data_IF_679548989968
#
_entry.id   IF_679548989968
#
_cell.length_a   1.000
_cell.length_b   1.000
_cell.length_c   1.000
_cell.angle_alpha   90.00
_cell.angle_beta   90.00
_cell.angle_gamma   90.00
#
_symmetry.space_group_name_H-M   'P 1'
#
loop_
_entity.id
_entity.type
_entity.pdbx_description
1 polymer ?
#
# COMPACT_ATOMS: atom_id res chain seq x y z
N UNK A 1 46.07 9.62 0.59
CA UNK A 1 45.36 8.18 0.58
C UNK A 1 43.86 7.88 1.29
N UNK A 2 42.95 7.71 0.21
CA UNK A 2 41.43 7.27 1.17
C UNK A 2 41.37 6.07 1.43
N UNK A 3 41.36 5.65 2.46
CA UNK A 3 40.88 4.18 3.21
C UNK A 3 39.24 4.44 2.51
N UNK A 4 39.00 3.15 1.76
CA UNK A 4 37.22 2.93 1.59
C UNK A 4 37.66 1.85 2.23
N UNK A 5 36.79 2.04 3.68
CA UNK A 5 36.27 0.53 4.08
C UNK A 5 35.13 0.12 3.52
N UNK A 6 35.44 -1.17 2.87
CA UNK A 6 34.28 -1.98 2.56
C UNK A 6 33.78 -2.71 3.19
N UNK A 7 32.56 -2.36 3.72
CA UNK A 7 31.84 -3.31 4.85
C UNK A 7 31.31 -4.82 4.38
N UNK A 8 31.32 -5.64 4.91
CA UNK A 8 31.62 -6.70 4.53
C UNK A 8 29.99 -7.52 4.84
N UNK A 9 29.53 -7.78 3.21
CA UNK A 9 27.60 -8.06 3.49
C UNK A 9 27.58 -9.41 3.64
N UNK A 10 27.21 -10.13 4.97
CA UNK A 10 26.89 -11.49 5.22
C UNK A 10 25.62 -11.42 4.03
N UNK A 11 26.40 -12.57 3.08
CA UNK A 11 25.24 -13.26 2.49
C UNK A 11 24.81 -14.69 2.60
N UNK A 12 23.46 -15.10 3.48
CA UNK A 12 23.03 -16.26 4.22
C UNK A 12 22.55 -16.81 2.68
N UNK A 13 23.39 -17.55 2.17
CA UNK A 13 22.76 -18.95 1.43
C UNK A 13 22.07 -20.26 2.36
N UNK A 14 20.64 -19.86 2.19
CA UNK A 14 20.10 -21.37 1.86
C UNK A 14 20.21 -22.32 1.25
N UNK A 15 20.79 -23.24 1.04
CA UNK A 15 20.52 -24.18 0.43
C UNK A 15 19.84 -25.43 0.79
N UNK A 16 19.23 -25.97 0.90
CA UNK A 16 18.36 -27.92 1.44
C UNK A 16 17.86 -28.27 0.36
N UNK A 17 17.70 -29.44 0.85
CA UNK A 17 16.00 -29.96 -0.13
C UNK A 17 14.81 -29.13 0.63
N UNK A 18 14.58 -29.14 -0.23
CA UNK A 18 12.57 -28.56 -0.10
C UNK A 18 11.38 -29.35 0.07
N UNK A 19 10.96 -29.54 1.14
CA UNK A 19 9.70 -30.96 1.48
C UNK A 19 8.65 -29.97 0.91
N UNK A 20 7.22 -30.71 0.27
CA UNK A 20 6.24 -30.42 -0.25
C UNK A 20 5.03 -29.89 1.16
N UNK A 21 5.74 -30.28 2.56
CA UNK A 21 5.45 -30.04 3.59
C UNK A 21 5.81 -28.59 4.28
N UNK A 22 6.84 -27.88 3.75
CA UNK A 22 7.50 -26.84 3.91
C UNK A 22 6.94 -25.91 2.88
N UNK A 23 6.29 -26.09 2.43
CA UNK A 23 6.06 -24.85 1.02
C UNK A 23 4.59 -24.97 0.98
N UNK A 24 4.25 -23.55 1.03
CA UNK A 24 2.85 -23.03 0.79
C UNK A 24 2.45 -22.72 -0.50
N UNK A 25 2.08 -22.53 -1.71
CA UNK A 25 2.02 -21.83 -2.66
C UNK A 25 0.86 -21.20 -2.61
N UNK A 26 0.21 -20.27 -3.12
CA UNK A 26 -0.84 -19.20 -3.41
C UNK A 26 -1.00 -18.63 -4.76
N UNK A 27 -2.05 -18.72 -5.52
CA UNK A 27 -2.37 -18.10 -6.73
C UNK A 27 -3.41 -16.63 -6.53
N UNK A 28 -3.03 -16.13 -7.29
CA UNK A 28 -4.32 -14.89 -7.23
C UNK A 28 -4.52 -14.38 -8.71
N UNK A 29 -5.53 -14.41 -9.27
CA UNK A 29 -6.04 -14.16 -10.02
C UNK A 29 -7.11 -13.19 -10.78
N UNK A 30 -6.82 -11.80 -11.71
CA UNK A 30 -7.98 -10.67 -11.50
C UNK A 30 -7.82 -10.33 -13.34
N UNK A 31 -9.31 -10.50 -13.72
CA UNK A 31 -9.81 -9.70 -14.63
C UNK A 31 -10.60 -8.48 -14.08
N UNK A 32 -10.37 -7.36 -15.22
CA UNK A 32 -11.17 -6.27 -15.03
C UNK A 32 -11.16 -5.72 -16.01
N UNK A 33 -12.39 -5.00 -16.38
CA UNK A 33 -12.99 -3.99 -17.24
C UNK A 33 -13.34 -2.83 -16.40
N UNK A 34 -12.67 -1.64 -17.49
CA UNK A 34 -12.42 -0.65 -16.56
C UNK A 34 -13.36 0.57 -17.68
N UNK A 35 -14.10 1.06 -17.30
CA UNK A 35 -14.53 2.67 -17.71
C UNK A 35 -14.42 3.97 -16.61
N UNK A 36 -13.73 4.42 -18.41
CA UNK A 36 -12.77 6.11 -16.83
C UNK A 36 -14.17 7.29 -18.19
N UNK A 37 -14.42 7.65 -17.70
CA UNK A 37 -15.11 9.18 -17.58
C UNK A 37 -14.65 10.51 -17.35
N UNK A 38 -13.36 11.10 -18.23
CA UNK A 38 -13.14 12.19 -17.17
C UNK A 38 -13.34 13.66 -18.00
N UNK A 39 -14.01 14.54 -17.19
CA UNK A 39 -14.39 16.02 -18.09
C UNK A 39 -13.28 16.43 -18.33
N UNK A 40 -12.15 16.42 -17.87
CA UNK A 40 -10.84 17.16 -18.55
C UNK A 40 -10.43 16.43 -20.08
N UNK A 41 -10.82 15.66 -20.26
CA UNK A 41 -10.30 14.85 -21.81
C UNK A 41 -11.87 14.93 -22.76
N UNK A 42 -11.37 14.15 -23.95
CA UNK A 42 -12.30 14.49 -25.24
C UNK A 42 -12.54 13.61 -25.19
N UNK A 43 -12.07 11.89 -24.81
CA UNK A 43 -12.62 10.94 -24.91
C UNK A 43 -13.05 9.81 -23.69
N UNK A 44 -13.78 9.48 -23.72
CA UNK A 44 -13.73 8.20 -22.71
C UNK A 44 -12.50 7.11 -22.77
N UNK A 45 -12.13 6.52 -21.81
CA UNK A 45 -11.49 5.44 -22.09
C UNK A 45 -11.82 3.84 -21.55
N UNK A 46 -12.00 3.02 -22.23
CA UNK A 46 -12.21 1.56 -21.54
C UNK A 46 -11.00 0.69 -21.88
N UNK A 47 -10.74 0.21 -21.07
CA UNK A 47 -9.39 -1.15 -20.99
C UNK A 47 -10.10 -2.67 -20.14
N UNK A 48 -9.61 -3.42 -20.72
CA UNK A 48 -9.14 -4.67 -19.69
C UNK A 48 -7.88 -4.84 -19.79
N UNK A 49 -8.01 -5.25 -18.19
CA UNK A 49 -6.57 -5.12 -17.47
C UNK A 49 -6.56 -6.61 -16.84
N UNK A 50 -5.16 -7.82 -16.93
CA UNK A 50 -5.39 -8.54 -16.29
C UNK A 50 -3.97 -8.32 -15.13
N UNK A 51 -4.14 -9.38 -13.83
CA UNK A 51 -3.80 -9.03 -12.76
C UNK A 51 -2.80 -10.79 -11.85
N UNK A 52 -1.91 -11.29 -12.28
CA UNK A 52 -2.02 -12.28 -12.01
C UNK A 52 -0.65 -12.16 -10.57
N UNK A 53 -0.74 -13.04 -9.93
CA UNK A 53 -0.10 -13.29 -8.95
C UNK A 53 0.31 -14.90 -8.49
N UNK A 54 1.52 -15.10 -8.29
CA UNK A 54 1.86 -16.37 -8.00
C UNK A 54 3.08 -16.27 -7.00
N UNK A 55 2.79 -16.98 -5.40
CA UNK A 55 3.53 -16.33 -4.15
C UNK A 55 3.54 -17.76 -3.55
N UNK A 56 5.18 -18.08 -2.94
CA UNK A 56 5.68 -19.09 -2.32
C UNK A 56 6.03 -18.85 -1.06
N UNK A 57 5.65 -19.16 -0.06
CA UNK A 57 5.85 -19.44 1.23
C UNK A 57 6.59 -20.65 1.75
N UNK A 58 8.35 -20.56 2.08
CA UNK A 58 8.75 -21.62 2.57
C UNK A 58 9.29 -21.18 4.36
N UNK A 59 8.80 -21.90 4.84
CA UNK A 59 9.41 -22.62 6.57
C UNK A 59 10.41 -23.25 6.13
N UNK A 60 11.86 -22.52 6.34
CA UNK A 60 13.07 -22.58 6.59
C UNK A 60 13.45 -23.73 8.12
N UNK A 61 12.61 -22.98 9.06
CA UNK A 61 12.34 -23.62 10.44
C UNK A 61 11.67 -23.04 11.33
N UNK A 62 11.10 -23.31 11.90
CA UNK A 62 10.06 -22.68 13.16
C UNK A 62 9.88 -21.30 13.10
N UNK A 63 11.14 -20.56 13.19
CA UNK A 63 11.15 -19.00 13.47
C UNK A 63 11.71 -18.40 12.26
N UNK A 64 11.92 -19.13 11.10
CA UNK A 64 12.11 -18.33 9.82
C UNK A 64 11.20 -18.78 8.25
N UNK A 65 10.89 -18.01 7.74
CA UNK A 65 10.00 -18.11 6.60
C UNK A 65 10.56 -16.92 5.38
N UNK A 66 10.63 -17.82 4.53
CA UNK A 66 11.14 -16.94 3.09
C UNK A 66 9.75 -16.82 2.39
N UNK A 67 9.60 -15.47 1.94
CA UNK A 67 8.56 -15.42 1.05
C UNK A 67 8.78 -14.45 -0.42
N UNK A 68 8.50 -15.60 -1.42
CA UNK A 68 8.90 -14.96 -3.06
C UNK A 68 7.22 -14.77 -3.07
N UNK A 69 7.32 -13.59 -4.11
CA UNK A 69 5.48 -13.34 -4.67
C UNK A 69 6.25 -12.65 -5.95
N UNK A 70 5.76 -13.20 -7.87
CA UNK A 70 5.98 -12.76 -9.13
C UNK A 70 4.37 -12.19 -9.22
N UNK A 71 4.58 -11.26 -10.21
CA UNK A 71 3.31 -10.34 -10.76
C UNK A 71 3.18 -10.25 -11.48
N UNK A 72 2.28 -10.37 -12.15
CA UNK A 72 2.14 -9.15 -13.71
C UNK A 72 2.94 -8.03 -13.08
N UNK A 73 3.60 -7.06 -13.84
CA UNK A 73 3.90 -5.96 -13.18
C UNK A 73 4.63 -5.35 -14.13
N UNK A 74 4.09 -4.19 -14.47
CA UNK A 74 5.14 -2.94 -15.18
C UNK A 74 5.74 -2.36 -14.06
N UNK A 75 6.61 -1.14 -14.40
CA UNK A 75 7.64 -0.41 -13.71
C UNK A 75 6.77 0.31 -12.06
N UNK A 76 5.20 0.46 -12.43
CA UNK A 76 4.58 1.22 -11.09
C UNK A 76 4.69 0.39 -9.93
N UNK A 77 4.76 0.35 -8.74
CA UNK A 77 4.73 -0.07 -7.51
C UNK A 77 3.85 0.03 -7.13
N UNK A 78 2.46 0.75 -7.54
CA UNK A 78 1.15 0.78 -7.24
C UNK A 78 0.26 0.19 -7.71
N UNK A 79 0.77 -0.25 -8.97
CA UNK A 79 -0.47 -1.17 -9.55
C UNK A 79 0.14 -2.53 -10.47
N UNK A 80 0.22 -3.51 -10.12
CA UNK A 80 0.03 -5.22 -10.73
C UNK A 80 -0.95 -5.22 -11.78
N UNK A 81 -1.77 -4.44 -12.20
CA UNK A 81 -2.68 -4.18 -13.44
C UNK A 81 -1.93 -4.14 -14.68
N UNK A 82 -2.12 -5.14 -15.84
CA UNK A 82 -1.59 -4.82 -17.29
C UNK A 82 -2.76 -4.35 -17.82
N UNK A 83 -2.28 -3.68 -18.87
CA UNK A 83 -3.61 -3.25 -20.00
C UNK A 83 -3.51 -4.33 -20.99
N UNK A 84 -4.51 -5.14 -21.38
CA UNK A 84 -4.40 -6.17 -22.89
C UNK A 84 -4.60 -4.92 -24.01
N UNK A 85 -3.43 -4.14 -24.14
CA UNK A 85 -3.35 -3.29 -25.05
C UNK A 85 -3.59 -4.01 -26.50
N UNK A 86 -2.34 -4.08 -27.01
CA UNK A 86 -2.36 -4.65 -28.84
C UNK A 86 -1.95 -6.25 -28.51
N UNK A 87 -2.32 -6.72 -28.96
CA UNK A 87 -2.24 -8.50 -29.35
C UNK A 87 -0.91 -8.67 -30.20
N UNK A 88 -0.02 -7.56 -30.03
CA UNK A 88 1.91 -7.92 -30.57
C UNK A 88 3.01 -7.91 -29.46
N UNK A 89 1.96 -7.39 -27.67
CA UNK A 89 2.63 -7.56 -26.62
C UNK A 89 2.39 -8.32 -25.58
N UNK A 90 3.52 -9.06 -24.99
CA UNK A 90 3.66 -9.88 -23.94
C UNK A 90 3.55 -9.36 -22.81
N UNK A 91 2.94 -9.78 -21.66
CA UNK A 91 2.30 -9.65 -20.04
C UNK A 91 4.08 -9.49 -19.39
N UNK A 92 4.39 -8.44 -18.96
CA UNK A 92 5.71 -8.57 -17.81
C UNK A 92 5.57 -8.96 -16.70
N UNK A 93 6.22 -9.92 -16.27
CA UNK A 93 6.00 -10.55 -14.99
C UNK A 93 7.39 -10.07 -13.98
N UNK A 94 7.21 -9.54 -12.70
CA UNK A 94 8.22 -9.21 -12.21
C UNK A 94 8.08 -9.51 -10.58
N UNK A 95 9.63 -9.45 -9.92
CA UNK A 95 9.33 -9.65 -8.71
C UNK A 95 8.62 -9.14 -7.64
N UNK A 96 7.20 -9.11 -6.78
CA UNK A 96 6.44 -8.28 -6.42
C UNK A 96 6.65 -8.45 -4.76
N UNK A 97 7.25 -9.77 -4.39
CA UNK A 97 7.46 -9.53 -2.81
C UNK A 97 9.13 -10.50 -2.57
N UNK A 98 10.29 -10.18 -2.14
CA UNK A 98 10.87 -11.24 -1.38
C UNK A 98 11.46 -10.92 -0.51
N UNK A 99 11.50 -11.37 0.60
CA UNK A 99 11.64 -11.13 2.33
C UNK A 99 11.96 -12.26 2.95
N UNK A 100 12.58 -11.93 3.89
CA UNK A 100 12.33 -13.43 5.00
C UNK A 100 12.17 -12.47 6.17
N UNK A 101 11.06 -13.55 7.01
CA UNK A 101 10.42 -13.18 8.23
C UNK A 101 11.27 -14.03 9.36
N UNK A 102 11.70 -13.46 10.82
CA UNK A 102 12.11 -14.37 11.74
C UNK A 102 11.51 -13.90 12.76
N UNK A 103 11.10 -14.48 13.36
CA UNK A 103 10.13 -14.51 14.60
C UNK A 103 11.27 -14.53 16.12
N UNK A 104 11.42 -13.50 16.17
CA UNK A 104 12.26 -12.94 17.31
C UNK A 104 11.83 -13.63 18.72
N UNK A 105 10.13 -13.49 18.69
CA UNK A 105 10.00 -14.26 19.41
C UNK A 105 7.91 -14.29 19.06
N UNK A 106 7.68 -15.16 19.97
CA UNK A 106 6.05 -14.98 19.90
C UNK A 106 4.83 -13.94 19.62
N UNK A 107 5.36 -12.73 20.12
CA UNK A 107 4.79 -11.43 19.23
C UNK A 107 5.63 -10.60 18.61
N UNK A 108 7.21 -10.57 18.22
CA UNK A 108 7.72 -9.85 17.65
C UNK A 108 8.08 -10.54 16.46
N UNK A 109 8.27 -9.48 15.32
CA UNK A 109 8.52 -10.43 14.10
C UNK A 109 9.54 -9.25 13.26
N UNK A 110 10.82 -10.12 12.81
CA UNK A 110 11.72 -8.98 12.06
C UNK A 110 11.37 -9.63 10.38
N UNK A 111 11.59 -8.51 10.09
CA UNK A 111 10.95 -8.76 8.09
C UNK A 111 12.20 -7.82 7.45
N UNK A 112 12.83 -8.68 6.34
CA UNK A 112 14.24 -7.96 5.58
C UNK A 112 13.77 -8.26 4.52
N UNK A 113 13.71 -7.28 3.19
CA UNK A 113 13.84 -7.36 1.72
C UNK A 113 12.52 -6.68 1.06
N UNK A 114 12.04 -6.83 -0.10
CA UNK A 114 10.84 -6.15 -0.33
C UNK A 114 9.51 -7.12 0.37
N UNK A 115 9.07 -6.52 0.93
CA UNK A 115 7.96 -7.07 2.22
C UNK A 115 6.45 -6.30 1.85
N UNK A 116 5.75 -7.22 2.41
CA UNK A 116 4.54 -6.99 2.38
C UNK A 116 4.31 -5.63 3.10
N UNK A 117 3.66 -4.41 3.14
CA UNK A 117 3.25 -3.45 3.55
C UNK A 117 3.28 -4.06 5.06
N UNK A 118 3.62 -3.56 6.60
CA UNK A 118 3.90 -4.22 7.74
C UNK A 118 2.81 -3.53 8.21
N UNK A 119 2.28 -2.25 7.85
CA UNK A 119 1.78 -0.88 8.78
C UNK A 119 0.05 -1.36 8.50
N UNK A 120 -0.49 -1.20 9.99
CA UNK A 120 -2.24 -1.42 9.97
C UNK A 120 -2.41 0.09 9.04
N UNK A 121 -3.51 -0.33 8.43
CA UNK A 121 -4.35 0.36 7.89
C UNK A 121 -6.20 0.11 7.61
N UNK A 122 -6.66 1.31 8.24
CA UNK A 122 -8.10 0.94 8.77
C UNK A 122 -9.09 0.71 7.35
N UNK A 123 -9.71 -0.50 7.39
CA UNK A 123 -10.38 -1.27 6.30
C UNK A 123 -9.74 -0.94 4.94
N UNK A 124 -7.99 -1.53 4.72
CA UNK A 124 -7.30 -1.40 4.21
C UNK A 124 -7.28 -0.30 3.54
N UNK A 125 -7.25 0.72 4.08
CA UNK A 125 -7.12 2.09 3.59
C UNK A 125 -6.07 2.47 2.70
N UNK A 126 -5.86 3.42 1.68
CA UNK A 126 -5.01 3.07 0.68
C UNK A 126 -5.12 4.92 0.64
N UNK A 127 -5.25 5.86 1.73
CA UNK A 127 -4.40 7.17 1.95
C UNK A 127 -3.29 7.33 1.58
N UNK A 128 -2.34 6.51 2.04
CA UNK A 128 -0.70 7.01 2.44
C UNK A 128 -0.15 5.61 1.18
N UNK A 129 -0.69 4.60 1.75
CA UNK A 129 0.22 3.12 1.12
C UNK A 129 -0.78 2.39 -0.33
N UNK A 130 -0.82 2.46 -1.32
CA UNK A 130 -1.86 1.57 -2.54
C UNK A 130 -1.84 0.13 -1.66
N UNK A 131 -2.59 -0.73 -1.85
CA UNK A 131 -2.79 -2.20 -1.63
C UNK A 131 -1.99 -2.81 -2.44
N UNK A 132 -1.02 -2.50 -3.49
CA UNK A 132 -0.07 -2.92 -4.16
C UNK A 132 1.78 -2.71 -3.68
N UNK A 133 1.76 -1.64 -2.75
CA UNK A 133 3.12 -0.70 -2.33
C UNK A 133 3.28 -1.85 -1.39
N UNK A 134 4.70 -2.78 -1.75
CA UNK A 134 5.51 -3.48 -1.05
C UNK A 134 6.97 -2.65 -0.80
N UNK A 135 7.04 -2.49 0.61
CA UNK A 135 8.15 -1.63 0.75
C UNK A 135 9.49 -2.32 0.89
N UNK A 136 10.61 -1.95 0.57
CA UNK A 136 11.75 -2.72 0.31
C UNK A 136 12.67 -2.11 1.44
N UNK A 137 13.31 -3.13 2.52
CA UNK A 137 13.73 -2.65 3.64
C UNK A 137 14.17 -3.88 4.75
N UNK A 138 13.72 -2.90 5.70
CA UNK A 138 13.54 -3.55 7.46
C UNK A 138 12.75 -3.17 8.22
N UNK A 139 11.82 -4.33 8.60
CA UNK A 139 10.78 -3.81 9.59
C UNK A 139 10.74 -4.55 10.65
N UNK A 140 10.23 -3.86 11.86
CA UNK A 140 10.03 -4.82 13.06
C UNK A 140 8.63 -4.68 13.66
N UNK A 141 7.82 -5.78 13.48
CA UNK A 141 6.58 -5.75 13.95
C UNK A 141 6.58 -6.22 15.46
N UNK A 142 5.89 -5.64 16.58
CA UNK A 142 5.41 -5.88 17.72
C UNK A 142 3.93 -5.92 18.46
N UNK A 143 3.57 -7.13 19.30
CA UNK A 143 2.15 -6.91 20.18
C UNK A 143 2.59 -7.90 21.26
N UNK A 144 2.43 -6.84 21.96
CA UNK A 144 1.99 -6.99 23.43
C UNK A 144 0.89 -6.90 23.84
N UNK A 145 0.23 -7.57 24.46
CA UNK A 145 -1.32 -7.42 24.70
C UNK A 145 -2.40 -6.98 24.19
N UNK A 146 -2.98 -5.72 24.35
CA UNK A 146 -3.87 -4.89 23.59
C UNK A 146 -3.06 -3.67 22.47
N UNK A 147 -1.35 -3.86 22.92
CA UNK A 147 -0.70 -2.84 21.95
C UNK A 147 0.10 -3.13 21.09
N UNK A 148 0.09 -2.58 19.70
CA UNK A 148 0.80 -3.02 18.32
C UNK A 148 2.22 -1.68 18.28
N UNK A 149 3.21 -2.27 17.62
CA UNK A 149 3.82 -1.41 16.94
C UNK A 149 4.36 -1.86 16.00
N UNK A 150 4.84 -1.20 14.83
CA UNK A 150 4.95 -1.13 13.50
C UNK A 150 6.48 0.24 13.74
N UNK A 151 7.95 -0.92 13.07
CA UNK A 151 9.17 0.12 12.89
C UNK A 151 9.31 -0.26 11.57
N UNK A 152 9.78 0.80 10.59
CA UNK A 152 10.44 0.52 9.49
C UNK A 152 11.09 1.26 9.61
N UNK A 153 12.45 0.68 8.61
CA UNK A 153 13.25 1.53 7.28
C UNK A 153 13.79 0.64 6.25
N UNK A 154 12.91 1.57 5.44
CA UNK A 154 12.65 1.62 4.26
C UNK A 154 13.26 2.09 2.75
N UNK A 155 13.95 1.64 2.04
CA UNK A 155 14.84 2.25 1.26
C UNK A 155 13.69 2.44 0.10
N UNK A 156 13.58 3.70 -0.03
CA UNK A 156 12.59 4.05 -1.24
C UNK A 156 12.84 4.39 -2.25
N UNK A 157 14.53 5.20 -3.07
CA UNK A 157 15.57 5.06 -3.59
C UNK A 157 16.57 4.53 -3.42
N UNK A 158 17.36 3.99 -4.14
CA UNK A 158 18.96 2.92 -4.06
C UNK A 158 19.97 3.85 -4.87
N UNK A 159 20.37 4.98 -5.63
CA UNK A 159 21.04 5.28 -6.56
C UNK A 159 22.21 5.55 -5.90
N UNK A 160 23.26 4.98 -6.46
CA UNK A 160 24.34 5.41 -6.12
C UNK A 160 25.27 7.15 -5.76
N UNK A 161 24.10 8.05 -6.24
CA UNK A 161 24.27 9.42 -6.01
C UNK A 161 23.32 9.86 -5.32
N UNK A 162 22.07 9.42 -4.68
CA UNK A 162 20.99 9.31 -4.24
C UNK A 162 20.30 8.44 -3.60
N UNK A 163 20.54 8.69 -2.49
CA UNK A 163 19.37 7.70 -1.35
C UNK A 163 18.45 8.11 -0.55
N UNK A 164 17.09 7.81 -0.58
CA UNK A 164 15.83 8.09 -0.22
C UNK A 164 15.39 7.73 0.72
N UNK A 165 15.36 7.62 2.43
CA UNK A 165 14.85 6.87 3.05
C UNK A 165 13.85 7.22 3.87
N UNK A 166 13.30 6.12 3.58
CA UNK A 166 11.56 6.52 4.87
C UNK A 166 11.67 5.58 6.29
N UNK A 167 11.87 6.59 7.17
CA UNK A 167 11.88 5.97 8.37
C UNK A 167 10.28 6.19 9.05
N UNK A 168 9.99 5.14 9.96
CA UNK A 168 8.88 4.93 9.86
C UNK A 168 8.16 4.48 11.40
N UNK A 169 7.32 4.83 12.06
CA UNK A 169 6.82 4.69 13.42
C UNK A 169 5.67 4.72 13.82
N UNK A 170 5.00 2.94 13.98
CA UNK A 170 3.23 2.96 13.90
C UNK A 170 2.92 2.47 15.65
N UNK A 171 2.30 3.29 16.10
CA UNK A 171 2.04 2.44 17.48
C UNK A 171 0.86 2.73 17.09
N UNK A 172 -0.23 1.17 18.08
CA UNK A 172 -1.84 1.06 17.92
C UNK A 172 -2.27 0.72 19.15
N UNK A 173 -3.46 0.57 19.65
CA UNK A 173 -4.12 -0.07 20.52
C UNK A 173 -5.37 -1.22 19.82
N UNK A 174 -5.81 -2.45 19.99
CA UNK A 174 -6.38 -3.15 19.57
C UNK A 174 -7.32 -3.98 20.71
N UNK A 175 -8.31 -3.61 20.69
CA UNK A 175 -9.16 -4.25 21.75
C UNK A 175 -10.60 -4.86 21.69
N UNK A 176 -11.31 -5.83 22.32
CA UNK A 176 -12.19 -6.22 21.98
C UNK A 176 -13.18 -5.55 23.18
N UNK A 177 -13.98 -4.70 22.71
CA UNK A 177 -14.80 -3.71 23.50
C UNK A 177 -16.13 -4.71 24.52
N UNK A 178 -16.70 -5.40 23.36
CA UNK A 178 -17.77 -6.68 23.62
C UNK A 178 -17.24 -7.90 23.07
N UNK A 179 -18.34 -9.09 22.91
CA UNK A 179 -18.41 -9.74 21.68
C UNK A 179 -18.38 -9.74 20.52
N UNK A 180 -19.86 -8.58 19.94
CA UNK A 180 -19.47 -7.66 19.20
C UNK A 180 -18.85 -6.64 18.37
N UNK A 181 -17.85 -6.25 19.22
CA UNK A 181 -17.46 -5.14 19.04
C UNK A 181 -15.78 -4.90 19.03
N UNK A 182 -15.27 -4.67 18.23
CA UNK A 182 -13.61 -4.70 18.18
C UNK A 182 -13.15 -3.26 17.50
N UNK A 183 -12.20 -2.33 18.47
CA UNK A 183 -11.92 -1.04 17.84
C UNK A 183 -10.30 -1.28 18.11
N UNK A 184 -9.88 -0.78 16.89
CA UNK A 184 -8.68 -0.56 16.90
C UNK A 184 -8.18 1.00 16.65
N UNK A 185 -7.16 1.63 17.46
CA UNK A 185 -6.68 3.03 16.48
C UNK A 185 -5.33 2.81 16.05
N UNK A 186 -4.53 3.51 15.57
CA UNK A 186 -3.03 3.46 15.40
C UNK A 186 -3.04 5.20 15.37
N UNK A 187 -1.74 5.78 15.83
CA UNK A 187 -0.97 7.04 15.47
C UNK A 187 0.73 6.58 14.97
N UNK A 188 1.20 7.05 13.70
CA UNK A 188 2.06 6.84 12.93
C UNK A 188 3.30 8.11 12.51
N UNK A 189 4.08 7.78 12.31
CA UNK A 189 5.04 9.20 11.68
C UNK A 189 5.51 8.34 10.56
N UNK A 190 5.33 9.06 9.34
CA UNK A 190 6.14 8.73 8.32
C UNK A 190 7.51 9.25 7.75
N UNK A 191 8.73 9.63 7.46
CA UNK A 191 9.27 10.47 7.62
C UNK A 191 10.84 10.18 6.30
N UNK A 192 9.63 10.59 4.98
CA UNK A 192 10.85 10.47 3.83
C UNK A 192 11.97 11.43 3.79
N UNK A 193 13.29 11.01 3.63
CA UNK A 193 14.03 11.67 3.67
C UNK A 193 14.67 12.63 2.59
N UNK A 194 15.06 13.57 2.08
CA UNK A 194 15.00 14.68 0.88
C UNK A 194 14.28 14.31 -0.57
N UNK A 195 13.06 14.06 -0.25
CA UNK A 195 12.35 13.99 -1.37
C UNK A 195 12.37 15.36 -1.89
N UNK A 196 12.63 16.65 -1.26
CA UNK A 196 11.87 18.08 -2.20
C UNK A 196 13.66 18.44 -2.96
N UNK A 197 14.79 17.73 -2.80
CA UNK A 197 15.91 17.98 -3.29
C UNK A 197 15.66 17.01 -4.77
N UNK A 198 14.71 16.35 -5.26
CA UNK A 198 14.55 15.55 -6.45
C UNK A 198 12.75 15.70 -7.26
N UNK A 199 13.33 16.35 -8.38
CA UNK A 199 12.08 16.30 -9.58
C UNK A 199 11.53 14.72 -9.85
N UNK A 200 10.14 14.49 -9.93
CA UNK A 200 9.34 13.51 -10.29
C UNK A 200 10.45 12.61 -11.25
N UNK A 201 10.56 13.32 -12.68
CA UNK A 201 11.21 12.49 -13.42
C UNK A 201 12.92 11.52 -12.91
N UNK A 202 12.93 11.85 -11.97
CA UNK A 202 14.55 10.61 -11.18
C UNK A 202 13.41 9.73 -10.34
N UNK A 203 12.57 10.37 -9.55
CA UNK A 203 11.78 9.26 -8.27
C UNK A 203 10.49 8.67 -8.57
N UNK A 204 10.04 9.24 -9.52
CA UNK A 204 8.96 8.04 -9.74
C UNK A 204 8.62 7.59 -11.05
N UNK A 205 7.50 6.83 -11.14
CA UNK A 205 7.03 6.10 -12.43
C UNK A 205 6.43 7.09 -13.87
N UNK A 206 7.29 6.92 -14.14
CA UNK A 206 6.24 7.89 -15.74
C UNK A 206 6.77 9.45 -15.54
N UNK A 207 7.99 10.16 -14.33
CA UNK A 207 7.96 10.95 -14.08
C UNK A 207 6.87 12.35 -13.77
N UNK A 208 6.04 11.67 -13.48
CA UNK A 208 4.81 12.13 -12.88
C UNK A 208 4.93 13.01 -11.61
N UNK A 209 4.46 13.70 -10.98
CA UNK A 209 4.55 14.32 -9.91
C UNK A 209 3.24 14.20 -8.83
N UNK A 210 2.39 13.58 -9.26
CA UNK A 210 0.87 12.25 -8.57
C UNK A 210 0.01 13.74 -8.13
N UNK A 211 0.41 14.58 -8.54
CA UNK A 211 -0.17 15.89 -7.65
C UNK A 211 0.08 16.19 -6.85
N UNK A 212 1.43 16.42 -6.08
CA UNK A 212 1.96 17.05 -5.49
C UNK A 212 2.73 18.13 -5.90
N UNK A 213 3.05 19.46 -5.36
CA UNK A 213 3.30 20.68 -6.03
C UNK A 213 5.15 20.47 -5.94
N UNK A 214 4.84 21.26 -7.14
CA UNK A 214 6.75 21.50 -7.30
C UNK A 214 7.47 23.05 -7.41
N UNK A 215 8.40 23.05 -7.38
CA UNK A 215 9.21 24.52 -7.16
C UNK A 215 9.13 24.65 -8.75
N UNK A 216 10.06 25.69 -8.45
CA UNK A 216 10.50 26.74 -10.11
C UNK A 216 11.31 25.61 -10.45
N UNK A 217 11.80 24.91 -9.84
CA UNK A 217 13.34 23.68 -10.69
C UNK A 217 12.94 22.67 -11.19
N UNK A 218 10.80 22.75 -10.39
CA UNK A 218 10.77 21.22 -11.05
C UNK A 218 10.90 20.18 -10.10
N UNK A 219 11.72 20.30 -8.90
CA UNK A 219 11.74 19.79 -8.04
C UNK A 219 10.19 19.36 -7.08
N UNK A 220 10.22 18.72 -5.95
CA UNK A 220 8.94 18.50 -5.13
C UNK A 220 9.37 19.25 -4.24
N UNK A 221 8.19 20.47 -4.27
CA UNK A 221 8.03 21.60 -3.14
C UNK A 221 8.31 21.53 -1.69
N UNK A 222 7.65 20.54 -1.35
CA UNK A 222 8.04 20.01 0.22
C UNK A 222 8.68 18.75 0.38
N UNK A 223 9.36 18.17 1.58
CA UNK A 223 9.77 17.16 2.04
C UNK A 223 8.35 16.44 2.49
N UNK A 224 8.24 15.03 3.11
CA UNK A 224 7.49 14.31 3.81
C UNK A 224 7.76 14.31 5.15
N UNK A 225 6.99 14.49 5.94
CA UNK A 225 7.27 13.98 7.41
C UNK A 225 5.67 13.96 8.21
N UNK A 226 5.68 12.84 7.66
CA UNK A 226 4.18 12.36 7.45
C UNK A 226 3.50 11.77 9.12
N UNK A 227 2.47 12.66 9.96
CA UNK A 227 1.73 12.35 10.88
C UNK A 227 0.15 11.85 10.25
N UNK A 228 -0.25 10.07 10.62
CA UNK A 228 -1.23 9.60 10.66
C UNK A 228 -2.05 9.19 11.99
N UNK A 229 -3.39 9.17 11.65
CA UNK A 229 -4.21 8.72 12.86
C UNK A 229 -4.88 7.63 12.07
N UNK A 230 -5.18 6.89 12.13
CA UNK A 230 -5.85 5.24 11.92
C UNK A 230 -7.17 5.22 12.86
N UNK A 231 -8.46 5.09 12.99
CA UNK A 231 -9.46 4.34 13.34
C UNK A 231 -10.31 2.86 12.39
N UNK A 232 -10.63 1.78 13.09
CA UNK A 232 -11.39 0.89 12.70
C UNK A 232 -12.18 0.42 14.02
N UNK A 233 -13.41 0.40 13.53
CA UNK A 233 -14.25 0.14 14.62
C UNK A 233 -14.76 -1.29 14.24
N UNK A 234 -14.76 -2.64 14.09
CA UNK A 234 -15.97 -3.85 13.95
C UNK A 234 -16.60 -4.11 14.94
N UNK A 235 -18.12 -4.63 14.51
CA UNK A 235 -19.08 -4.03 14.93
C UNK A 235 -20.41 -5.12 14.38
N UNK A 236 -21.75 -4.82 15.02
CA UNK A 236 -22.70 -5.52 14.32
C UNK A 236 -23.70 -4.70 14.18
N UNK A 237 -23.96 -3.95 12.85
CA UNK A 237 -25.47 -2.60 12.86
C UNK A 237 -26.37 -3.45 12.31
N UNK A 238 -27.54 -3.46 12.81
CA UNK A 238 -29.16 -4.21 12.52
C UNK A 238 -28.86 -5.94 11.93
N UNK A 239 -27.98 -6.42 13.01
CA UNK A 239 -27.36 -7.89 12.88
C UNK A 239 -26.63 -7.53 11.50
N UNK A 240 -26.33 -7.06 11.03
CA UNK A 240 -24.69 -6.67 9.52
C UNK A 240 -23.50 -7.08 10.43
N UNK A 241 -22.81 -7.53 9.93
CA UNK A 241 -21.53 -7.16 10.18
C UNK A 241 -21.28 -5.90 9.66
N UNK A 242 -20.39 -4.88 10.89
CA UNK A 242 -20.18 -3.12 9.73
C UNK A 242 -18.06 -3.02 10.66
N UNK A 243 -18.20 -2.70 9.51
CA UNK A 243 -16.69 -2.05 9.44
C UNK A 243 -16.94 -0.36 9.24
N UNK A 244 -17.17 0.27 10.69
CA UNK A 244 -16.68 2.07 10.21
C UNK A 244 -15.21 2.18 10.59
N UNK A 245 -14.63 2.79 9.54
CA UNK A 245 -12.88 3.29 9.53
C UNK A 245 -12.95 5.11 9.15
N UNK A 246 -11.94 5.64 9.88
CA UNK A 246 -11.59 6.70 9.69
C UNK A 246 -9.64 6.12 9.77
N UNK A 247 -8.97 7.33 8.19
CA UNK A 247 -7.79 7.40 8.47
C UNK A 247 -7.37 8.92 7.75
N UNK A 248 -6.72 9.69 9.03
CA UNK A 248 -6.29 10.82 8.55
C UNK A 248 -4.67 10.70 8.36
N UNK A 249 -4.16 11.91 7.84
CA UNK A 249 -2.71 12.42 7.18
C UNK A 249 -2.72 13.53 7.15
N UNK A 250 -1.18 14.34 7.89
CA UNK A 250 -0.87 15.31 7.56
C UNK A 250 0.56 15.61 7.38
N UNK A 251 1.13 16.30 6.92
CA UNK A 251 2.36 16.37 6.33
C UNK A 251 2.96 17.19 7.20
N UNK A 252 4.17 17.20 7.73
CA UNK A 252 4.44 19.18 8.76
C UNK A 252 5.33 19.17 8.19
N UNK A 253 5.86 18.89 7.13
CA UNK A 253 7.16 20.02 5.97
C UNK A 253 6.06 21.32 5.34
N UNK A 254 4.62 20.32 4.62
CA UNK A 254 4.49 21.46 4.05
C UNK A 254 3.40 22.31 4.76
N UNK A 255 3.94 23.37 4.33
CA UNK A 255 2.99 24.65 5.23
C UNK A 255 1.34 24.91 4.33
N UNK A 256 1.06 24.48 3.56
CA UNK A 256 -0.22 24.35 2.71
C UNK A 256 -0.47 23.35 1.99
N UNK A 257 -2.45 22.92 1.91
CA UNK A 257 -2.40 21.66 1.20
C UNK A 257 -1.72 20.33 1.88
N UNK A 258 -1.54 20.31 3.09
CA UNK A 258 -1.09 19.35 3.87
C UNK A 258 -1.92 18.31 4.56
N UNK A 259 -2.50 18.19 4.33
CA UNK A 259 -4.30 17.65 4.94
C UNK A 259 -4.62 16.76 4.02
N UNK A 260 -5.23 15.42 4.45
CA UNK A 260 -6.01 14.59 3.45
C UNK A 260 -6.83 13.60 4.63
N UNK A 261 -8.02 13.29 4.53
CA UNK A 261 -8.48 11.94 5.38
C UNK A 261 -9.10 11.11 4.56
N UNK A 262 -9.79 9.96 4.69
CA UNK A 262 -10.73 8.79 4.30
C UNK A 262 -11.44 8.33 5.23
N UNK A 263 -12.98 8.50 5.29
CA UNK A 263 -13.85 7.82 6.28
C UNK A 263 -15.06 6.72 5.36
N UNK A 264 -15.16 5.84 6.10
CA UNK A 264 -15.99 5.26 5.53
C UNK A 264 -16.87 4.15 6.49
N UNK A 265 -17.57 3.15 5.57
CA UNK A 265 -18.73 1.87 6.27
C UNK A 265 -18.42 1.14 5.25
N UNK A 266 -17.87 -0.26 5.94
CA UNK A 266 -18.26 -1.40 5.04
C UNK A 266 -19.53 -2.39 5.97
N UNK A 267 -20.24 -3.08 5.25
CA UNK A 267 -21.47 -3.54 5.53
C UNK A 267 -21.47 -5.41 4.79
N UNK A 268 -21.90 -6.00 5.67
CA UNK A 268 -22.12 -7.11 5.21
C UNK A 268 -23.49 -7.56 4.82
N UNK A 269 -24.31 -7.14 3.59
CA UNK A 269 -25.56 -7.43 4.08
C UNK A 269 -26.57 -8.58 3.91
N UNK A 270 -25.64 -9.51 3.61
CA UNK A 270 -26.01 -10.85 3.65
C UNK A 270 -24.76 -11.87 3.89
N UNK A 271 -25.09 -13.17 3.50
CA UNK A 271 -24.03 -14.01 3.80
C UNK A 271 -23.02 -14.30 2.19
N UNK A 272 -23.72 -12.92 1.68
CA UNK A 272 -22.99 -13.25 -0.14
C UNK A 272 -22.64 -11.54 -0.75
N UNK A 273 -23.47 -10.48 -0.05
CA UNK A 273 -22.79 -9.61 -0.61
C UNK A 273 -22.28 -8.33 0.74
N UNK A 274 -21.24 -7.69 0.36
CA UNK A 274 -20.63 -7.03 1.08
C UNK A 274 -20.78 -5.39 0.35
N UNK A 275 -21.15 -4.60 1.06
CA UNK A 275 -21.18 -2.76 0.18
C UNK A 275 -19.76 -2.64 0.99
N UNK A 276 -19.20 -1.72 0.50
CA UNK A 276 -18.69 -0.50 1.20
C UNK A 276 -18.20 0.63 0.72
N UNK A 277 -18.83 1.73 1.53
CA UNK A 277 -18.96 3.11 0.82
C UNK A 277 -17.49 3.58 1.75
N UNK A 278 -16.99 4.62 1.08
CA UNK A 278 -15.85 5.50 1.68
C UNK A 278 -16.11 7.20 0.75
N UNK A 279 -15.57 7.98 1.70
CA UNK A 279 -15.60 9.07 1.40
C UNK A 279 -13.63 9.50 1.68
N UNK A 280 -13.34 10.47 0.55
CA UNK A 280 -12.02 11.13 0.74
C UNK A 280 -11.36 11.55 -0.06
N UNK A 281 -10.99 12.54 0.64
CA UNK A 281 -10.19 14.21 0.57
C UNK A 281 -9.23 14.15 0.74
N UNK A 282 -8.06 14.59 -0.40
CA UNK A 282 -6.66 14.58 0.06
C UNK A 282 -5.81 15.77 -0.77
N UNK A 283 -4.93 16.92 -0.17
CA UNK A 283 -5.02 17.79 -1.02
C UNK A 283 -3.72 17.16 -1.39
N UNK A 284 -3.00 18.38 -2.43
CA UNK A 284 -1.83 18.39 -2.79
C UNK A 284 -0.33 17.99 -2.46
N UNK A 285 -0.34 18.21 -1.12
CA UNK A 285 1.28 18.21 -0.63
C UNK A 285 0.83 17.07 0.79
N UNK A 286 -0.63 16.80 1.11
CA UNK A 286 -0.75 16.00 2.30
C UNK A 286 0.09 14.76 2.67
N UNK A 287 0.34 13.85 1.28
CA UNK A 287 1.35 12.70 1.06
C UNK A 287 2.05 12.54 0.03
N UNK A 288 2.96 11.67 -0.64
CA UNK A 288 3.52 11.65 -1.51
C UNK A 288 2.89 10.33 -1.96
N UNK A 289 2.34 11.34 -3.68
CA UNK A 289 1.62 11.38 -4.28
C UNK A 289 1.54 9.83 -5.12
N UNK A 290 2.75 9.40 -5.27
CA UNK A 290 3.04 8.27 -6.13
C UNK A 290 2.73 7.04 -5.52
N UNK A 291 2.56 7.07 -3.95
CA UNK A 291 2.35 6.06 -2.98
C UNK A 291 0.92 5.81 -3.06
N UNK A 292 0.08 6.41 -3.14
CA UNK A 292 -1.42 6.30 -2.97
C UNK A 292 -2.22 5.44 -3.92
N UNK A 293 -3.21 5.70 -3.41
CA UNK A 293 -4.71 4.68 -4.35
C UNK A 293 -4.70 5.11 -6.19
N UNK A 294 -4.05 3.88 -6.71
CA UNK A 294 -3.51 4.61 -8.23
C UNK A 294 -4.80 4.25 -8.84
N UNK A 295 -5.94 4.22 -8.15
CA UNK A 295 -7.05 4.47 -9.32
C UNK A 295 -8.17 5.38 -8.52
N UNK A 296 -7.98 5.51 -7.63
CA UNK A 296 -8.94 7.02 -7.11
C UNK A 296 -8.74 8.38 -7.84
N UNK A 297 -9.00 9.20 -8.11
CA UNK A 297 -8.62 10.27 -9.09
C UNK A 297 -7.74 10.01 -10.38
N UNK A 298 -7.77 8.59 -10.89
CA UNK A 298 -6.42 8.34 -11.56
C UNK A 298 -4.97 8.30 -10.83
N UNK A 299 -5.18 8.45 -9.54
CA UNK A 299 -4.02 8.00 -8.72
C UNK A 299 -3.21 9.92 -7.70
N UNK A 300 -2.60 9.36 -7.32
CA UNK A 300 -2.30 10.33 -6.61
C UNK A 300 -2.93 11.13 -5.61
N UNK A 301 -2.44 12.53 -4.96
CA UNK A 301 -3.25 13.38 -5.05
C UNK A 301 -3.93 14.27 -5.38
N UNK A 302 -4.48 15.22 -4.43
CA UNK A 302 -5.30 16.49 -5.07
C UNK A 302 -6.48 16.22 -5.75
N UNK A 303 -7.64 15.31 -4.75
CA UNK A 303 -8.78 15.40 -5.50
C UNK A 303 -9.69 15.01 -4.39
N UNK A 304 -10.99 14.94 -4.26
CA UNK A 304 -11.71 14.48 -3.05
C UNK A 304 -13.10 13.70 -4.25
N UNK A 305 -13.59 13.13 -4.01
CA UNK A 305 -14.89 12.02 -3.73
C UNK A 305 -14.86 10.72 -2.94
N UNK A 306 -16.36 10.30 -4.00
CA UNK A 306 -16.78 8.81 -3.09
C UNK A 306 -15.90 7.59 -4.12
N UNK A 307 -16.56 6.88 -2.83
CA UNK A 307 -16.07 5.35 -3.43
C UNK A 307 -17.02 4.66 -3.73
N UNK A 308 -17.79 3.94 -4.40
CA UNK A 308 -18.77 2.79 -3.91
C UNK A 308 -18.40 1.17 -4.33
N UNK A 309 -18.14 0.20 -3.79
CA UNK A 309 -17.55 -1.25 -3.80
C UNK A 309 -18.78 -1.98 -3.45
N UNK A 310 -19.29 -2.91 -4.46
CA UNK A 310 -20.10 -4.13 -3.88
C UNK A 310 -19.35 -5.43 -4.51
N UNK A 311 -19.31 -5.92 -3.50
CA UNK A 311 -18.92 -7.25 -3.45
C UNK A 311 -19.48 -8.93 -3.47
N UNK A 312 -19.41 -9.68 -4.46
CA UNK A 312 -20.35 -10.86 -4.16
C UNK A 312 -19.74 -12.33 -4.23
N UNK A 313 -19.26 -12.75 -3.41
CA UNK A 313 -18.67 -14.40 -3.56
C UNK A 313 -19.08 -15.37 -4.28
N UNK A 314 -19.09 -15.46 -5.55
CA UNK A 314 -19.57 -16.82 -6.46
C UNK A 314 -19.39 -17.99 -5.51
N UNK A 315 -18.11 -17.99 -5.07
CA UNK A 315 -17.79 -19.13 -4.34
C UNK A 315 -16.45 -19.12 -3.49
N UNK A 316 -15.76 -19.68 -2.68
CA UNK A 316 -15.13 -19.15 -1.33
C UNK A 316 -13.85 -19.02 -2.20
N UNK A 317 -13.25 -19.12 -3.49
CA UNK A 317 -12.23 -18.58 -4.13
C UNK A 317 -12.05 -17.77 -5.26
N UNK A 318 -13.82 -17.48 -5.33
CA UNK A 318 -14.24 -16.50 -6.58
C UNK A 318 -14.92 -15.34 -6.10
N UNK A 319 -15.03 -14.20 -6.76
CA UNK A 319 -15.65 -13.12 -6.30
C UNK A 319 -15.67 -12.14 -7.46
N UNK A 320 -17.25 -11.53 -7.94
CA UNK A 320 -17.39 -10.31 -8.43
C UNK A 320 -17.03 -9.18 -7.81
N UNK A 321 -16.39 -8.32 -8.12
CA UNK A 321 -16.74 -7.06 -7.57
C UNK A 321 -16.92 -5.70 -8.42
N UNK A 322 -17.84 -4.78 -7.75
CA UNK A 322 -17.86 -3.65 -8.90
C UNK A 322 -17.84 -2.79 -8.13
N UNK A 323 -16.69 -1.87 -8.41
CA UNK A 323 -16.26 -0.27 -8.18
C UNK A 323 -16.18 0.68 -8.73
N UNK A 324 -17.18 2.06 -7.90
CA UNK A 324 -17.37 2.99 -8.52
C UNK A 324 -17.19 4.36 -8.07
N UNK A 325 -16.50 4.77 -8.61
CA UNK A 325 -15.74 6.11 -8.06
C UNK A 325 -16.47 7.58 -8.60
N UNK A 326 -16.74 8.03 -8.03
CA UNK A 326 -17.42 9.62 -8.43
C UNK A 326 -16.42 10.69 -7.28
N UNK A 327 -15.81 11.10 -8.29
CA UNK A 327 -14.34 12.46 -7.99
C UNK A 327 -13.81 13.42 -8.73
N UNK A 328 -13.28 14.31 -8.28
CA UNK A 328 -13.07 15.22 -9.04
C UNK A 328 -11.55 15.89 -8.32
N UNK A 329 -10.72 16.31 -8.81
CA UNK A 329 -9.74 17.09 -8.75
C UNK A 329 -10.19 18.23 -7.69
N UNK A 330 -9.29 18.77 -6.67
CA UNK A 330 -9.56 20.18 -6.13
C UNK A 330 -9.30 21.00 -7.09
N UNK A 331 -9.72 22.25 -7.09
CA UNK A 331 -9.09 23.44 -7.67
C UNK A 331 -7.96 24.11 -6.51
N UNK A 332 -6.69 24.09 -7.24
CA UNK A 332 -5.77 24.95 -6.68
C UNK A 332 -5.79 25.97 -6.96
#
# INVERSE_FOLDING_TARGET
>A
MNKVTRAAVILCLFSGPVTAEDLDLNFDFRFRYEYTDDSGKADTRNRNRIRTRLGAKYSASEKLDLFVRFATAEENTTSGNQTLGTGFTVSDIGMDQMYLKYDLSKNTDLLFGKMKNPFFKPNKSELIFDGDYNPKGLAFTLKHGEIFSNIGYIKFDENPLQTIDLRSLQVGWSKNINDLTKAKISFAIYDFDKLNEFSPSVITFNGKNFGNSLDDNGNYLYDFSLKNLSLEIKTSLMSMPATFFLDMVKNSDADQNDSGFQSGLSLVISDKWKFTYLYKDIESDSTFGALTHSDFGGGGTNHKGHQFNLSYPVTKRFSVDVVWFDNKKKMT
#
